data_IF_513781117795
#
_entry.id   IF_513781117795
#
_cell.length_a   1.000
_cell.length_b   1.000
_cell.length_c   1.000
_cell.angle_alpha   90.00
_cell.angle_beta   90.00
_cell.angle_gamma   90.00
#
_symmetry.space_group_name_H-M   'P 1'
#
loop_
_entity.id
_entity.type
_entity.pdbx_description
1 polymer ?
#
# COMPACT_ATOMS: atom_id res chain seq x y z
N UNK A 1 -9.02 -16.69 -22.37
CA UNK A 1 -7.96 -16.23 -23.71
C UNK A 1 -6.39 -16.91 -23.01
N UNK A 2 -5.85 -16.45 -22.18
CA UNK A 2 -4.67 -16.92 -21.97
C UNK A 2 -4.40 -18.24 -21.83
N UNK A 3 -4.71 -19.07 -20.85
CA UNK A 3 -5.28 -20.18 -20.94
C UNK A 3 -5.36 -20.99 -21.95
N UNK A 4 -6.27 -20.76 -22.81
CA UNK A 4 -6.61 -21.43 -23.99
C UNK A 4 -5.81 -21.54 -25.01
N UNK A 5 -4.84 -20.44 -24.58
CA UNK A 5 -3.81 -20.26 -26.00
C UNK A 5 -2.04 -20.51 -25.45
N UNK A 6 -2.09 -20.95 -24.59
CA UNK A 6 -0.48 -21.37 -23.48
C UNK A 6 0.35 -21.62 -25.00
N UNK A 7 -0.07 -22.55 -25.58
CA UNK A 7 0.56 -23.03 -26.50
C UNK A 7 1.12 -22.03 -28.07
N UNK A 8 0.51 -20.76 -27.73
CA UNK A 8 1.32 -19.96 -28.76
C UNK A 8 1.38 -18.57 -28.33
N UNK A 9 2.14 -19.02 -27.23
CA UNK A 9 2.68 -17.67 -26.42
C UNK A 9 4.05 -17.96 -25.95
N UNK A 10 5.07 -17.62 -26.69
CA UNK A 10 6.32 -17.39 -26.61
C UNK A 10 6.80 -16.97 -24.92
N UNK A 11 7.62 -17.95 -24.43
CA UNK A 11 8.48 -17.84 -23.08
C UNK A 11 9.40 -16.88 -23.05
N UNK A 12 8.75 -15.72 -22.64
CA UNK A 12 10.15 -14.69 -22.96
C UNK A 12 11.39 -14.97 -21.45
N UNK A 13 11.56 -15.63 -20.99
CA UNK A 13 12.76 -15.85 -19.87
C UNK A 13 12.14 -17.26 -19.16
N UNK A 14 13.33 -18.41 -18.62
CA UNK A 14 12.59 -19.35 -17.78
C UNK A 14 11.81 -18.61 -16.51
N UNK A 15 11.30 -19.51 -15.71
CA UNK A 15 10.51 -19.17 -14.74
C UNK A 15 11.49 -18.90 -13.27
N UNK A 16 11.00 -18.11 -12.49
CA UNK A 16 11.40 -17.73 -11.35
C UNK A 16 13.12 -17.56 -11.07
N UNK A 17 13.73 -16.85 -12.29
CA UNK A 17 15.07 -16.62 -12.53
C UNK A 17 15.28 -15.05 -12.14
N UNK A 18 14.49 -14.08 -12.01
CA UNK A 18 14.30 -12.38 -11.93
C UNK A 18 13.04 -12.05 -11.79
N UNK A 19 12.92 -11.26 -10.83
CA UNK A 19 11.77 -10.55 -10.46
C UNK A 19 11.72 -9.70 -11.70
N UNK A 20 10.29 -9.27 -12.10
CA UNK A 20 9.86 -8.50 -12.96
C UNK A 20 7.95 -7.97 -12.87
N UNK A 21 7.97 -6.91 -12.53
CA UNK A 21 6.18 -6.55 -11.96
C UNK A 21 5.90 -6.62 -13.34
N UNK A 22 4.67 -7.51 -13.12
CA UNK A 22 3.67 -7.58 -14.40
C UNK A 22 2.21 -7.92 -13.64
N UNK A 23 1.33 -6.72 -14.40
CA UNK A 23 0.15 -6.77 -13.95
C UNK A 23 -0.58 -7.87 -14.22
N UNK A 24 -0.48 -8.27 -15.77
CA UNK A 24 -0.73 -9.78 -16.15
C UNK A 24 -1.00 -10.66 -15.19
N UNK A 25 -0.10 -10.98 -14.21
CA UNK A 25 -0.20 -11.73 -13.00
C UNK A 25 -1.12 -12.10 -12.11
N UNK A 26 -1.84 -10.39 -12.01
CA UNK A 26 -2.85 -10.08 -11.15
C UNK A 26 -4.31 -10.16 -11.55
N UNK A 27 -4.25 -10.20 -12.53
CA UNK A 27 -5.13 -10.19 -13.72
C UNK A 27 -5.81 -11.56 -13.68
N UNK A 28 -4.40 -12.19 -14.18
CA UNK A 28 -4.85 -14.37 -14.36
C UNK A 28 -5.20 -14.99 -12.91
N UNK A 29 -4.63 -13.95 -11.64
CA UNK A 29 -5.36 -14.31 -9.92
C UNK A 29 -6.64 -14.33 -10.27
N UNK A 30 -7.20 -13.01 -10.51
CA UNK A 30 -8.34 -12.37 -10.31
C UNK A 30 -9.55 -13.85 -11.38
N UNK A 31 -9.21 -13.67 -12.50
CA UNK A 31 -9.85 -15.29 -13.51
C UNK A 31 -9.62 -16.43 -12.38
N UNK A 32 -8.10 -16.76 -11.88
CA UNK A 32 -8.25 -17.93 -11.19
C UNK A 32 -9.40 -17.93 -9.73
N UNK A 33 -9.68 -16.85 -9.37
CA UNK A 33 -10.95 -17.05 -8.10
C UNK A 33 -11.96 -16.78 -8.81
N UNK A 34 -12.37 -16.27 -10.02
CA UNK A 34 -13.44 -16.66 -10.50
C UNK A 34 -13.83 -18.32 -11.08
N UNK A 35 -12.85 -18.57 -11.22
CA UNK A 35 -12.61 -20.27 -11.97
C UNK A 35 -13.11 -21.15 -11.06
N UNK A 36 -12.23 -21.13 -9.66
CA UNK A 36 -12.46 -21.72 -8.31
C UNK A 36 -13.70 -22.02 -7.51
N UNK A 37 -14.26 -20.36 -7.51
CA UNK A 37 -15.79 -20.22 -6.97
C UNK A 37 -16.96 -20.42 -7.76
N UNK A 38 -16.82 -19.93 -9.00
CA UNK A 38 -18.27 -20.01 -9.71
C UNK A 38 -18.32 -18.79 -9.78
N UNK A 39 -18.12 -17.44 -9.01
CA UNK A 39 -18.61 -16.67 -8.88
C UNK A 39 -17.53 -15.20 -9.41
N UNK A 40 -18.17 -14.18 -10.23
CA UNK A 40 -17.30 -13.15 -10.39
C UNK A 40 -16.78 -12.37 -9.83
N UNK A 41 -15.33 -11.80 -9.86
CA UNK A 41 -14.31 -11.09 -9.02
C UNK A 41 -14.94 -10.18 -8.12
N UNK A 42 -15.47 -9.03 -8.76
CA UNK A 42 -16.06 -7.99 -7.79
C UNK A 42 -17.50 -8.52 -7.06
N UNK A 43 -18.03 -9.14 -7.19
CA UNK A 43 -19.17 -10.49 -6.13
C UNK A 43 -18.10 -11.13 -5.18
N UNK A 44 -17.43 -11.83 -5.65
CA UNK A 44 -16.62 -12.14 -4.51
C UNK A 44 -16.09 -11.25 -3.44
N UNK A 45 -15.43 -10.25 -4.06
CA UNK A 45 -14.33 -9.20 -3.07
C UNK A 45 -15.83 -8.80 -2.21
N UNK A 46 -16.52 -8.66 -2.53
CA UNK A 46 -18.00 -7.70 -2.34
C UNK A 46 -18.11 -8.73 -0.99
N UNK A 47 -18.79 -10.45 -1.36
CA UNK A 47 -19.42 -10.81 -0.05
C UNK A 47 -18.54 -11.21 0.93
N UNK A 48 -17.06 -11.37 0.40
CA UNK A 48 -15.71 -12.23 1.51
C UNK A 48 -15.42 -11.05 2.19
N UNK A 49 -15.35 -9.67 1.64
CA UNK A 49 -14.18 -9.16 1.93
C UNK A 49 -14.75 -7.53 1.94
N UNK A 50 -15.48 -7.16 1.25
CA UNK A 50 -16.34 -5.75 1.70
C UNK A 50 -17.18 -5.62 2.50
N UNK A 51 -18.52 -6.07 2.25
CA UNK A 51 -19.58 -6.76 3.17
C UNK A 51 -19.24 -6.75 4.97
N UNK A 52 -18.48 -8.19 4.94
CA UNK A 52 -17.77 -8.28 6.27
C UNK A 52 -17.29 -7.50 6.66
N UNK A 53 -16.71 -6.46 6.25
CA UNK A 53 -15.63 -5.78 7.06
C UNK A 53 -16.38 -3.99 7.19
N UNK A 54 -17.23 -4.24 6.82
CA UNK A 54 -17.86 -2.62 6.19
C UNK A 54 -17.57 -1.81 5.32
N UNK A 55 -17.02 -2.27 4.64
CA UNK A 55 -16.28 -1.17 3.89
C UNK A 55 -17.05 -0.67 2.89
N UNK A 56 -17.94 0.21 3.01
CA UNK A 56 -18.64 0.33 2.24
C UNK A 56 -19.05 1.09 1.44
N UNK A 57 -17.69 1.78 1.16
CA UNK A 57 -17.14 2.59 0.07
C UNK A 57 -15.70 2.25 -0.96
N UNK A 58 -15.84 0.96 -0.92
CA UNK A 58 -15.01 -0.01 -1.43
C UNK A 58 -15.63 -0.87 -2.46
N UNK A 59 -15.40 -0.87 -3.43
CA UNK A 59 -15.67 -1.50 -4.72
C UNK A 59 -14.76 -1.70 -6.02
N UNK A 60 -15.65 -2.72 -6.75
CA UNK A 60 -14.73 -3.30 -8.10
C UNK A 60 -15.24 -2.35 -9.16
N UNK A 61 -14.45 -1.24 -10.04
CA UNK A 61 -15.34 -0.97 -11.04
C UNK A 61 -15.91 -1.87 -12.16
N UNK A 62 -16.99 -1.37 -12.32
CA UNK A 62 -17.42 -2.13 -13.71
C UNK A 62 -18.09 -1.55 -15.05
N UNK A 63 -17.88 -2.27 -16.05
CA UNK A 63 -18.48 -1.27 -17.10
C UNK A 63 -20.28 -1.00 -17.22
N UNK A 64 -21.13 -1.60 -16.00
CA UNK A 64 -22.28 -1.56 -15.63
C UNK A 64 -22.33 -0.19 -14.94
N UNK A 65 -21.33 0.59 -14.38
CA UNK A 65 -21.63 1.42 -13.30
C UNK A 65 -20.46 2.53 -13.27
N UNK A 66 -20.00 3.06 -14.61
CA UNK A 66 -18.37 3.91 -14.66
C UNK A 66 -19.02 5.26 -13.71
N UNK A 67 -20.56 5.38 -13.58
CA UNK A 67 -19.70 6.69 -12.66
C UNK A 67 -19.70 6.77 -11.62
N UNK A 68 -19.69 5.65 -10.44
CA UNK A 68 -19.33 5.47 -8.91
C UNK A 68 -17.95 5.89 -9.59
N UNK A 69 -16.96 6.05 -10.43
CA UNK A 69 -15.64 6.47 -10.35
C UNK A 69 -15.45 7.78 -9.96
N UNK A 70 -14.39 8.05 -8.99
CA UNK A 70 -13.72 9.42 -8.23
C UNK A 70 -12.94 9.79 -9.67
N UNK A 71 -13.69 11.14 -10.88
CA UNK A 71 -12.88 11.49 -11.49
C UNK A 71 -11.58 11.92 -11.11
N UNK A 72 -10.77 11.60 -12.43
CA UNK A 72 -8.81 11.27 -12.38
C UNK A 72 -8.87 12.47 -13.19
N UNK A 73 -7.35 13.40 -12.49
CA UNK A 73 -7.33 14.28 -13.43
C UNK A 73 -5.52 14.34 -13.97
N UNK A 74 -5.25 14.63 -14.80
CA UNK A 74 -3.93 14.90 -15.46
C UNK A 74 -3.11 16.27 -14.91
N UNK A 75 -1.95 16.51 -15.18
CA UNK A 75 -0.66 17.66 -14.85
C UNK A 75 -1.14 18.65 -14.37
N UNK A 76 -1.99 18.82 -15.72
CA UNK A 76 -2.61 20.63 -15.81
C UNK A 76 -4.21 20.39 -15.09
N UNK A 77 -4.64 19.72 -14.48
CA UNK A 77 -6.00 19.45 -13.46
C UNK A 77 -6.95 19.28 -14.62
N UNK A 78 -6.72 18.76 -16.02
CA UNK A 78 -8.04 18.61 -16.92
C UNK A 78 -8.65 16.97 -16.40
N UNK A 79 -9.67 16.59 -16.73
CA UNK A 79 -10.38 15.41 -15.98
C UNK A 79 -9.90 14.20 -17.21
N UNK A 80 -9.72 13.08 -16.71
CA UNK A 80 -8.87 12.16 -17.85
C UNK A 80 -10.32 10.71 -18.34
N UNK A 81 -10.79 10.73 -19.09
CA UNK A 81 -11.80 9.90 -19.16
C UNK A 81 -11.31 8.66 -19.01
N UNK A 82 -12.72 7.19 -18.52
CA UNK A 82 -12.36 6.41 -18.36
C UNK A 82 -12.57 6.02 -19.76
N UNK A 83 -11.36 4.56 -19.96
CA UNK A 83 -11.04 4.00 -21.28
C UNK A 83 -11.22 2.03 -20.58
N UNK A 84 -11.19 1.37 -21.84
CA UNK A 84 -11.72 -0.38 -21.41
C UNK A 84 -10.52 -0.68 -20.52
N UNK A 85 -9.50 -0.05 -20.47
CA UNK A 85 -8.29 -0.74 -19.28
C UNK A 85 -8.50 -0.35 -17.95
N UNK A 86 -9.54 0.52 -17.65
CA UNK A 86 -10.17 0.88 -16.26
C UNK A 86 -10.94 0.09 -15.83
N UNK A 87 -11.63 -1.04 -16.67
CA UNK A 87 -12.34 -2.27 -16.21
C UNK A 87 -11.71 -3.77 -15.70
N UNK A 88 -10.59 -3.27 -16.53
CA UNK A 88 -9.76 -4.66 -16.35
C UNK A 88 -9.52 -5.26 -14.54
N UNK A 89 -9.52 -5.93 -13.80
CA UNK A 89 -9.40 -6.40 -12.46
C UNK A 89 -8.29 -7.12 -12.33
N UNK A 90 -7.86 -7.47 -10.68
CA UNK A 90 -7.38 -8.14 -10.23
C UNK A 90 -5.44 -7.49 -9.86
N UNK A 91 -5.55 -6.81 -11.07
CA UNK A 91 -3.76 -5.37 -11.26
C UNK A 91 -4.05 -4.28 -10.42
N UNK A 92 -5.35 -3.77 -10.86
CA UNK A 92 -5.98 -2.80 -9.77
C UNK A 92 -7.47 -2.33 -9.92
N UNK A 93 -8.05 -1.51 -10.28
CA UNK A 93 -9.18 -0.95 -10.04
C UNK A 93 -10.01 -1.54 -8.81
N UNK A 94 -9.81 -1.14 -7.98
CA UNK A 94 -10.60 -1.17 -6.46
C UNK A 94 -10.57 0.01 -6.21
N UNK A 95 -11.56 0.76 -6.07
CA UNK A 95 -11.84 2.29 -5.89
C UNK A 95 -12.03 1.70 -3.73
N UNK A 96 -11.39 2.75 -2.93
CA UNK A 96 -11.82 2.80 -1.37
C UNK A 96 -11.57 3.85 -1.49
N UNK A 97 -11.70 4.23 0.42
CA UNK A 97 -11.50 5.56 1.25
C UNK A 97 -10.39 5.25 2.21
N UNK A 98 -9.54 5.78 2.40
CA UNK A 98 -8.61 5.67 3.37
C UNK A 98 -8.93 5.12 4.57
N UNK A 99 -10.35 5.32 4.92
CA UNK A 99 -11.12 4.91 6.15
C UNK A 99 -11.31 3.12 5.70
N UNK A 100 -11.95 3.28 4.99
CA UNK A 100 -12.24 1.67 4.54
C UNK A 100 -10.57 0.40 4.38
N UNK A 101 -9.69 1.56 3.68
CA UNK A 101 -8.49 0.96 3.83
C UNK A 101 -8.14 0.93 5.18
N UNK A 102 -8.37 1.16 6.27
CA UNK A 102 -7.80 0.99 7.67
C UNK A 102 -8.66 -0.02 8.19
N UNK A 103 -9.56 0.06 8.00
CA UNK A 103 -10.90 -1.62 8.46
C UNK A 103 -9.84 -2.74 7.69
N UNK A 104 -9.50 -2.44 6.37
CA UNK A 104 -8.77 -3.58 5.59
C UNK A 104 -7.57 -3.79 6.37
N UNK A 105 -6.53 -2.76 6.74
CA UNK A 105 -5.83 -3.25 7.74
C UNK A 105 -5.70 -3.52 8.75
N UNK A 106 -6.59 -3.50 9.70
CA UNK A 106 -6.76 -4.14 11.19
C UNK A 106 -7.73 -5.28 10.81
N UNK A 107 -7.99 -5.97 10.17
CA UNK A 107 -8.46 -7.37 8.99
C UNK A 107 -7.32 -7.82 9.21
N UNK A 108 -6.77 -7.70 8.06
CA UNK A 108 -5.06 -8.57 7.48
C UNK A 108 -4.49 -9.12 9.27
N UNK A 109 -4.19 -7.66 10.28
CA UNK A 109 -3.77 -8.22 11.78
C UNK A 109 -4.68 -9.53 12.76
N UNK A 110 -6.01 -8.80 12.34
CA UNK A 110 -7.20 -9.65 13.32
C UNK A 110 -7.12 -11.33 13.44
N UNK A 111 -6.16 -11.81 12.68
CA UNK A 111 -6.50 -13.42 12.61
C UNK A 111 -7.59 -13.84 12.16
N UNK A 112 -8.60 -13.23 12.07
CA UNK A 112 -9.74 -13.90 11.26
C UNK A 112 -9.71 -14.83 10.30
N UNK A 113 -9.12 -14.30 9.14
CA UNK A 113 -8.99 -15.02 7.89
C UNK A 113 -7.33 -15.31 7.87
N UNK A 114 -6.92 -14.18 7.72
CA UNK A 114 -5.16 -14.61 7.19
C UNK A 114 -4.32 -14.96 9.14
N UNK A 115 -3.83 -16.29 8.69
CA UNK A 115 -3.54 -16.83 9.69
C UNK A 115 -1.93 -15.63 9.74
N UNK A 116 -1.06 -15.51 10.87
CA UNK A 116 0.34 -14.74 11.24
C UNK A 116 1.31 -15.84 10.02
N UNK A 117 1.03 -17.22 9.95
CA UNK A 117 1.71 -18.09 8.71
C UNK A 117 2.09 -16.90 7.11
N UNK A 118 0.55 -17.27 7.00
CA UNK A 118 -0.19 -16.77 5.75
C UNK A 118 0.43 -15.43 5.53
N UNK A 119 0.47 -14.37 6.87
CA UNK A 119 0.86 -13.08 6.38
C UNK A 119 2.69 -13.08 6.08
N UNK A 120 3.51 -13.94 7.00
CA UNK A 120 4.46 -14.45 6.93
C UNK A 120 4.74 -14.39 5.76
N UNK A 121 4.45 -15.47 5.07
CA UNK A 121 4.48 -16.08 3.65
C UNK A 121 4.11 -14.76 2.19
N UNK A 122 3.51 -14.24 2.30
CA UNK A 122 2.89 -12.76 1.80
C UNK A 122 4.05 -11.80 2.01
N UNK A 123 4.89 -11.53 3.00
CA UNK A 123 5.89 -10.27 3.52
C UNK A 123 7.41 -11.08 3.26
N UNK A 124 7.36 -12.41 2.93
CA UNK A 124 8.64 -13.00 2.42
C UNK A 124 9.16 -12.34 0.98
N UNK A 125 10.12 -11.85 1.43
CA UNK A 125 10.96 -11.68 -0.35
C UNK A 125 11.10 -12.73 -0.69
N UNK A 126 10.81 -12.14 -2.33
CA UNK A 126 11.45 -12.99 -2.87
C UNK A 126 11.95 -12.68 -4.57
N UNK A 127 12.29 -11.52 -4.57
CA UNK A 127 12.93 -10.70 -5.17
C UNK A 127 14.85 -10.06 -4.86
N UNK A 128 15.35 -11.55 -4.98
CA UNK A 128 16.57 -10.97 -4.65
C UNK A 128 17.86 -11.37 -5.31
N UNK A 129 17.51 -10.77 -6.63
CA UNK A 129 18.50 -11.05 -8.06
C UNK A 129 19.20 -9.52 -7.74
N UNK A 130 19.02 -8.63 -7.15
CA UNK A 130 19.90 -7.57 -6.81
C UNK A 130 20.15 -7.68 -5.07
N UNK A 131 21.56 -6.63 -5.01
CA UNK A 131 21.59 -6.24 -3.38
C UNK A 131 20.71 -4.91 -3.49
N UNK A 132 20.23 -4.91 -1.86
CA UNK A 132 19.25 -3.73 -1.90
C UNK A 132 18.14 -3.86 -0.81
N UNK A 133 17.81 -2.62 -0.51
CA UNK A 133 16.41 -2.86 0.95
C UNK A 133 15.09 -3.20 0.06
N UNK A 134 15.23 -2.61 -1.70
CA UNK A 134 13.65 -2.91 -2.17
C UNK A 134 13.63 -4.55 -2.29
N UNK A 135 12.21 -4.93 -1.94
CA UNK A 135 11.71 -6.66 -2.25
C UNK A 135 10.27 -6.19 -2.56
N UNK A 136 9.79 -7.94 -2.77
CA UNK A 136 8.71 -7.92 -3.22
C UNK A 136 8.39 -9.34 -3.00
N UNK A 137 6.86 -9.36 -2.00
CA UNK A 137 6.64 -10.41 -1.77
C UNK A 137 4.84 -11.33 -2.49
N UNK A 138 4.32 -11.73 -1.71
CA UNK A 138 2.94 -11.96 -2.33
C UNK A 138 1.93 -10.76 -2.45
N UNK A 139 1.89 -10.39 -3.39
CA UNK A 139 0.89 -8.98 -3.31
C UNK A 139 1.57 -7.95 -2.66
N UNK A 140 2.63 -7.56 -2.00
CA UNK A 140 3.49 -6.81 -1.29
C UNK A 140 5.20 -6.47 -1.87
N UNK A 141 5.10 -5.05 -1.42
CA UNK A 141 6.37 -4.26 -1.53
C UNK A 141 6.73 -4.43 -0.45
N UNK A 142 7.89 -4.48 -0.30
CA UNK A 142 8.94 -4.57 1.00
C UNK A 142 10.04 -3.73 0.93
N UNK A 143 10.91 -2.84 1.79
CA UNK A 143 11.95 -2.06 1.83
C UNK A 143 12.82 -2.67 3.28
N UNK A 144 13.60 -3.69 3.42
CA UNK A 144 14.44 -4.48 4.21
C UNK A 144 15.50 -3.24 4.88
N UNK A 145 15.33 -3.10 5.94
CA UNK A 145 16.99 -1.98 6.31
C UNK A 145 17.90 -2.70 7.57
N UNK A 146 19.05 -2.04 6.70
CA UNK A 146 20.00 -2.99 7.82
C UNK A 146 20.04 -2.82 9.03
N UNK A 147 19.25 -2.35 9.69
CA UNK A 147 18.82 -1.88 11.19
C UNK A 147 17.61 -3.00 11.75
N UNK A 148 17.48 -3.81 10.56
CA UNK A 148 16.21 -4.71 11.08
C UNK A 148 14.94 -4.60 10.56
N UNK A 149 14.86 -3.02 11.17
CA UNK A 149 13.51 -2.84 9.94
C UNK A 149 13.16 -3.15 8.99
N UNK A 150 11.80 -3.10 9.15
CA UNK A 150 10.85 -3.65 7.61
C UNK A 150 9.50 -2.58 7.81
N UNK A 151 9.48 -1.77 6.42
CA UNK A 151 8.09 -1.36 6.14
C UNK A 151 7.81 -2.43 4.69
N UNK A 152 6.60 -2.53 4.91
CA UNK A 152 5.34 -3.29 4.13
C UNK A 152 4.51 -2.39 3.44
N UNK A 153 4.41 -2.81 2.37
CA UNK A 153 3.65 -1.64 1.58
C UNK A 153 3.11 -1.76 -0.15
N UNK A 154 2.00 -1.09 -0.16
CA UNK A 154 2.07 -1.08 -2.23
C UNK A 154 1.51 0.37 -2.39
N UNK A 155 2.30 0.53 -3.63
CA UNK A 155 1.69 2.05 -4.05
C UNK A 155 0.78 1.56 -5.64
N UNK A 156 -0.04 2.76 -5.38
CA UNK A 156 -0.95 2.79 -6.47
C UNK A 156 -0.55 3.89 -7.99
N UNK A 157 -0.28 3.68 -9.05
CA UNK A 157 -0.41 4.61 -10.01
C UNK A 157 -1.70 3.94 -11.55
N UNK A 158 -2.54 4.71 -11.69
CA UNK A 158 -3.02 4.79 -12.85
C UNK A 158 -4.24 5.93 -13.23
N UNK A 159 -4.14 6.65 -14.32
CA UNK A 159 -4.74 8.00 -14.75
C UNK A 159 -4.79 8.83 -13.86
N UNK A 160 -3.57 9.49 -13.49
CA UNK A 160 -3.55 10.61 -12.68
C UNK A 160 -3.60 10.08 -11.49
N UNK A 161 -4.34 9.36 -10.94
CA UNK A 161 -4.04 9.17 -8.96
C UNK A 161 -2.85 8.38 -8.89
N UNK A 162 -3.04 8.31 -7.81
CA UNK A 162 -1.99 7.73 -7.33
C UNK A 162 -2.19 7.29 -5.72
N UNK A 163 -1.50 6.11 -5.45
CA UNK A 163 -1.44 6.05 -3.73
C UNK A 163 -0.72 5.60 -3.06
N UNK A 164 -0.15 5.35 -1.76
CA UNK A 164 0.25 4.96 -0.88
C UNK A 164 -0.21 4.08 0.14
N UNK A 165 -0.23 3.14 0.27
CA UNK A 165 -0.54 2.32 1.56
C UNK A 165 0.52 1.73 2.16
N UNK A 166 0.74 1.52 3.22
CA UNK A 166 2.11 1.63 4.16
C UNK A 166 1.99 0.97 5.01
N UNK A 167 2.45 -0.31 5.67
CA UNK A 167 2.45 -0.99 7.03
C UNK A 167 3.62 -0.80 7.58
N UNK A 168 3.71 -0.51 9.47
CA UNK A 168 4.71 -0.54 9.64
C UNK A 168 4.64 -1.80 11.18
N UNK A 169 5.22 -2.76 11.07
CA UNK A 169 4.42 -3.85 11.72
C UNK A 169 4.57 -3.93 13.14
N UNK A 170 6.27 -3.79 13.67
CA UNK A 170 6.00 -3.54 15.00
C UNK A 170 5.73 -2.28 15.80
N UNK A 171 5.39 -1.14 15.03
CA UNK A 171 4.36 0.35 15.88
C UNK A 171 3.20 -0.04 15.92
N UNK A 172 2.32 -1.22 15.25
CA UNK A 172 1.08 -1.10 14.45
C UNK A 172 0.40 0.19 14.00
N UNK A 173 1.07 0.75 13.27
CA UNK A 173 0.90 2.14 12.16
C UNK A 173 0.66 1.46 10.90
N UNK A 174 -0.19 1.76 10.40
CA UNK A 174 -0.88 2.09 8.94
C UNK A 174 -0.70 3.97 8.39
N UNK A 175 0.15 3.66 7.22
CA UNK A 175 0.10 5.50 6.74
C UNK A 175 -0.75 5.06 5.07
N UNK A 176 -1.49 5.77 4.88
CA UNK A 176 -2.65 5.79 4.02
C UNK A 176 -2.45 7.06 3.30
N UNK A 177 -1.95 7.40 1.83
CA UNK A 177 -2.13 8.82 0.98
C UNK A 177 -2.86 8.15 -0.12
N UNK A 178 -4.01 8.72 -0.18
CA UNK A 178 -4.25 8.57 -1.49
C UNK A 178 -4.87 10.21 -2.48
N UNK A 179 -4.54 10.16 -4.06
CA UNK A 179 -4.62 11.49 -5.15
C UNK A 179 -5.26 11.34 -6.24
N UNK A 180 -5.87 12.10 -6.54
CA UNK A 180 -6.96 11.86 -7.47
C UNK A 180 -5.97 12.58 -9.10
N UNK A 181 -5.15 13.07 -8.46
CA UNK A 181 -3.75 14.11 -9.56
C UNK A 181 -2.58 13.99 -9.05
N UNK A 182 -1.75 13.18 -9.82
CA UNK A 182 -0.41 12.75 -9.63
C UNK A 182 0.21 13.89 -8.89
N UNK A 183 1.00 13.38 -7.67
CA UNK A 183 1.68 14.04 -7.21
C UNK A 183 2.82 13.08 -6.54
N UNK A 184 4.25 13.39 -6.15
CA UNK A 184 5.19 12.86 -6.23
C UNK A 184 5.05 12.63 -4.14
N UNK A 185 4.54 13.73 -3.34
CA UNK A 185 4.41 13.74 -2.28
C UNK A 185 3.90 12.59 -1.78
N UNK A 186 2.77 12.02 -2.56
CA UNK A 186 2.01 10.68 -2.10
C UNK A 186 3.09 9.32 -2.00
N UNK A 187 4.00 9.15 -2.37
CA UNK A 187 5.04 8.58 -2.42
C UNK A 187 5.82 9.04 -1.33
N UNK A 188 6.22 9.91 -0.75
CA UNK A 188 7.35 10.68 0.50
C UNK A 188 6.42 10.29 1.53
N UNK A 189 5.08 10.07 1.99
CA UNK A 189 4.60 9.94 2.96
C UNK A 189 5.63 8.45 3.83
N UNK A 190 6.10 7.47 3.22
CA UNK A 190 6.97 6.81 3.93
C UNK A 190 7.91 7.77 5.16
N UNK A 191 8.33 9.01 4.64
CA UNK A 191 9.12 9.38 5.86
C UNK A 191 8.61 9.86 6.89
N UNK A 192 7.16 9.33 7.35
CA UNK A 192 6.17 9.41 8.24
C UNK A 192 6.32 8.14 9.38
N UNK A 193 7.28 7.32 8.77
CA UNK A 193 7.66 6.31 9.03
C UNK A 193 8.38 6.41 10.62
N UNK A 194 9.43 7.67 10.12
CA UNK A 194 10.61 8.51 11.19
C UNK A 194 10.06 9.12 12.41
N UNK A 195 8.94 9.43 12.15
CA UNK A 195 8.21 9.52 13.29
C UNK A 195 7.84 8.45 14.85
N UNK A 196 7.69 6.99 13.97
CA UNK A 196 7.76 6.35 15.43
C UNK A 196 8.61 5.65 15.60
N UNK A 197 9.90 5.67 14.48
CA UNK A 197 11.08 4.60 14.80
C UNK A 197 12.48 4.69 13.94
N UNK A 198 13.48 5.07 14.29
CA UNK A 198 14.42 5.37 12.99
C UNK A 198 14.22 3.76 11.79
N UNK A 199 13.52 4.15 11.08
CA UNK A 199 13.32 3.19 9.97
C UNK A 199 14.59 3.41 8.95
N UNK A 200 14.72 4.96 8.48
CA UNK A 200 16.27 4.96 7.62
C UNK A 200 16.31 6.73 7.97
N UNK A 201 17.61 7.25 7.56
CA UNK A 201 18.31 8.44 7.62
C UNK A 201 17.73 8.86 6.46
N UNK A 202 17.21 9.62 6.40
CA UNK A 202 16.32 10.49 5.22
C UNK A 202 17.99 10.86 4.67
N UNK A 203 18.18 10.31 3.48
CA UNK A 203 19.10 10.96 2.30
C UNK A 203 18.58 12.33 2.26
N UNK A 204 19.17 14.01 2.54
CA UNK A 204 18.72 15.23 2.32
C UNK A 204 19.00 15.20 0.55
N UNK A 205 18.02 14.88 -0.39
CA UNK A 205 17.87 14.95 -1.78
C UNK A 205 18.34 16.29 -1.90
N UNK A 206 18.84 16.89 -2.92
CA UNK A 206 19.24 18.12 -3.59
C UNK A 206 17.69 18.43 -3.54
N UNK A 207 17.24 19.46 -3.09
CA UNK A 207 15.48 19.66 -3.11
C UNK A 207 15.82 21.47 -3.59
N UNK A 208 15.04 21.47 -4.93
CA UNK A 208 14.38 22.73 -5.11
C UNK A 208 13.76 23.54 -3.69
N UNK A 209 14.60 25.04 -4.24
CA UNK A 209 14.08 25.75 -2.73
C UNK A 209 12.56 25.83 -2.33
N UNK A 210 11.72 25.24 -3.21
CA UNK A 210 10.31 25.53 -2.06
C UNK A 210 10.19 24.21 -1.37
N UNK A 211 10.79 23.15 -1.77
CA UNK A 211 10.79 22.11 -0.83
C UNK A 211 11.69 22.18 0.96
N UNK A 212 12.68 22.74 0.81
CA UNK A 212 13.36 23.26 2.24
C UNK A 212 12.52 23.78 2.91
N UNK A 213 11.65 25.15 3.00
CA UNK A 213 10.68 25.49 4.10
C UNK A 213 10.03 24.26 4.30
N UNK A 214 9.12 23.66 3.63
CA UNK A 214 8.56 22.47 4.29
C UNK A 214 9.06 21.36 5.05
N UNK A 215 10.29 21.13 4.83
CA UNK A 215 10.97 20.10 5.06
C UNK A 215 11.60 20.93 6.29
N UNK A 216 11.87 21.87 6.92
CA UNK A 216 12.68 22.94 7.96
C UNK A 216 11.43 22.82 8.95
N UNK A 217 10.49 22.89 8.27
CA UNK A 217 8.67 23.00 9.83
C UNK A 217 8.60 21.30 9.77
N UNK A 218 8.55 20.52 9.15
CA UNK A 218 8.51 19.39 9.45
C UNK A 218 9.49 18.73 10.64
N UNK A 219 11.28 19.16 10.66
CA UNK A 219 12.37 18.92 11.45
C UNK A 219 11.85 19.51 12.77
N UNK A 220 11.31 20.71 12.71
CA UNK A 220 11.14 21.80 13.84
C UNK A 220 10.08 20.94 15.08
N UNK A 221 8.79 20.96 13.88
CA UNK A 221 7.59 20.17 14.75
C UNK A 221 7.66 18.64 15.07
N UNK A 222 8.91 18.05 14.67
CA UNK A 222 8.92 16.57 15.07
C UNK A 222 9.71 16.61 16.14
N UNK A 223 10.89 17.78 16.27
CA UNK A 223 11.78 17.90 17.22
C UNK A 223 10.95 18.07 18.57
N UNK A 224 9.73 19.04 18.28
CA UNK A 224 8.95 19.54 19.42
C UNK A 224 7.95 18.34 20.08
N UNK A 225 7.80 17.25 19.08
CA UNK A 225 6.58 16.15 19.61
C UNK A 225 7.74 15.50 20.22
N UNK A 226 8.49 14.84 19.85
CA UNK A 226 9.90 14.22 20.88
C UNK A 226 9.71 14.77 21.83
N UNK A 227 10.29 16.03 22.34
CA UNK A 227 10.82 16.70 23.40
C UNK A 227 9.42 16.69 24.46
N UNK A 228 8.23 16.71 23.79
CA UNK A 228 6.77 16.88 24.55
C UNK A 228 6.80 15.05 25.06
N UNK A 229 6.48 13.94 24.19
CA UNK A 229 6.44 12.81 24.67
C UNK A 229 7.42 12.40 25.71
N UNK A 230 9.08 13.31 25.79
CA UNK A 230 9.84 12.75 26.87
C UNK A 230 9.61 13.27 28.04
N UNK A 231 9.06 14.17 27.95
CA UNK A 231 8.27 15.01 29.07
C UNK A 231 7.37 14.70 29.80
N UNK A 232 6.23 13.82 28.78
CA UNK A 232 5.60 12.97 29.61
C UNK A 232 5.45 11.96 30.41
N UNK A 233 6.36 11.27 29.28
CA UNK A 233 7.33 9.56 29.76
C UNK A 233 7.90 10.10 31.56
N UNK A 234 8.60 11.31 31.39
CA UNK A 234 9.51 11.53 32.19
C UNK A 234 8.79 11.88 33.56
N UNK A 235 7.65 12.84 33.41
CA UNK A 235 6.82 13.41 34.02
C UNK A 235 5.50 12.29 34.96
N UNK A 236 5.67 11.27 34.31
CA UNK A 236 4.55 10.30 35.31
C UNK A 236 5.37 9.12 36.34
N UNK A 237 6.47 9.23 35.75
CA UNK A 237 7.65 8.29 36.89
C UNK A 237 7.52 8.81 38.70
N UNK A 238 7.72 10.12 38.76
CA UNK A 238 7.86 10.74 39.92
C UNK A 238 6.43 10.51 41.13
N UNK A 239 5.46 10.51 40.40
CA UNK A 239 4.12 10.54 41.75
C UNK A 239 4.30 9.22 42.51
N UNK A 240 4.48 8.15 42.15
CA UNK A 240 4.23 6.52 42.63
C UNK A 240 4.48 6.09 44.07
N UNK A 241 5.73 6.79 44.38
CA UNK A 241 6.53 6.55 45.91
C UNK A 241 6.76 7.76 46.68
N UNK A 242 5.00 7.47 47.29
CA UNK A 242 4.71 7.94 49.14
C UNK A 242 3.95 7.77 49.41
N UNK A 243 3.94 6.77 49.96
CA UNK A 243 2.74 5.55 50.71
C UNK A 243 3.83 4.35 51.52
N UNK A 244 3.69 5.12 53.00
CA UNK A 244 3.74 3.85 54.48
C UNK A 244 4.40 4.94 55.15
#
# INVERSE_FOLDING_TARGET
YLINRKQELTDISPACIRFSYCNTNYALLALLIEKVTGITYPRYLKQNFFDPLEMNNTFVLTVKEPTKATPSYDWRGTEIPLNYLDFVYGDKNIFSTARDLLKWDRFLSSGLLFTKETLQEAYTPYSHEHPGIKNYGLGWRMNLYDNGKKIIFHNGWWHGNNSAFIRLLDEDVTIIALNNRFTRATYHVNQLANIFSDYFIPVEEETDASTQDSMLQYKTDSNSVHKKRDSIISGKSQHEKKSK
#
